data_IF_072026509431
#
_entry.id   IF_072026509431
#
_cell.length_a   1.000
_cell.length_b   1.000
_cell.length_c   1.000
_cell.angle_alpha   90.00
_cell.angle_beta   90.00
_cell.angle_gamma   90.00
#
_symmetry.space_group_name_H-M   'P 1'
#
loop_
_entity.id
_entity.type
_entity.pdbx_description
1 polymer ?
#
# COMPACT_ATOMS: atom_id res chain seq x y z
N UNK A 1 -58.18 80.76 -25.14
CA UNK A 1 -59.82 80.10 -25.14
C UNK A 1 -59.66 78.54 -25.70
N UNK A 2 -60.28 78.16 -25.20
CA UNK A 2 -60.66 76.61 -25.74
C UNK A 2 -59.47 75.02 -25.02
N UNK A 3 -60.57 74.14 -24.61
CA UNK A 3 -59.90 73.03 -23.82
C UNK A 3 -59.92 72.00 -24.54
N UNK A 4 -59.67 70.73 -24.35
CA UNK A 4 -59.60 69.56 -24.90
C UNK A 4 -58.35 68.43 -25.46
N UNK A 5 -58.02 67.22 -24.37
CA UNK A 5 -58.25 66.06 -23.82
C UNK A 5 -58.22 65.20 -24.60
N UNK A 6 -57.41 64.07 -24.50
CA UNK A 6 -57.20 62.62 -24.45
C UNK A 6 -56.22 62.30 -25.98
N UNK A 7 -55.54 61.19 -25.93
CA UNK A 7 -55.60 59.85 -26.15
C UNK A 7 -54.14 59.10 -25.86
N UNK A 8 -54.35 58.05 -25.15
CA UNK A 8 -53.26 57.32 -24.13
C UNK A 8 -53.06 56.55 -26.19
N UNK A 9 -51.53 55.79 -25.81
CA UNK A 9 -51.03 55.09 -26.84
C UNK A 9 -49.76 54.07 -26.43
N UNK A 10 -49.44 52.92 -26.25
CA UNK A 10 -48.31 52.13 -25.49
C UNK A 10 -47.80 51.75 -26.17
N UNK A 11 -46.55 51.80 -26.31
CA UNK A 11 -45.41 50.86 -26.83
C UNK A 11 -44.31 50.51 -26.15
N UNK A 12 -43.82 49.26 -26.03
CA UNK A 12 -43.13 48.21 -26.12
C UNK A 12 -41.50 48.54 -25.76
N UNK A 13 -40.90 48.06 -24.67
CA UNK A 13 -39.23 48.14 -24.25
C UNK A 13 -39.28 47.05 -24.76
N UNK A 14 -37.90 47.08 -25.78
CA UNK A 14 -36.98 45.82 -25.95
C UNK A 14 -36.38 45.59 -24.69
N UNK A 15 -36.17 44.62 -24.33
CA UNK A 15 -34.94 44.18 -23.51
C UNK A 15 -33.95 43.08 -24.33
N UNK A 16 -32.70 44.20 -24.04
CA UNK A 16 -31.68 43.44 -24.72
C UNK A 16 -31.07 42.61 -23.90
N UNK A 17 -30.64 41.39 -23.80
CA UNK A 17 -29.76 40.23 -23.21
C UNK A 17 -28.54 40.38 -23.57
N UNK A 18 -27.82 41.13 -22.97
CA UNK A 18 -26.06 40.91 -22.67
C UNK A 18 -25.88 39.83 -21.82
N UNK A 19 -25.70 38.74 -22.93
CA UNK A 19 -24.88 37.40 -22.55
C UNK A 19 -23.97 37.59 -21.69
N UNK A 20 -23.63 37.79 -20.55
CA UNK A 20 -21.97 37.03 -19.61
C UNK A 20 -21.59 36.17 -19.79
N UNK A 21 -20.83 36.12 -20.74
CA UNK A 21 -19.82 35.25 -21.16
C UNK A 21 -18.54 34.86 -19.93
N UNK A 22 -18.87 33.84 -19.16
CA UNK A 22 -18.02 33.44 -17.91
C UNK A 22 -16.70 32.90 -18.74
N UNK A 23 -15.59 33.39 -18.29
CA UNK A 23 -13.99 32.65 -18.71
C UNK A 23 -13.94 31.66 -17.54
N UNK A 24 -13.43 30.35 -18.57
CA UNK A 24 -13.35 29.09 -17.93
C UNK A 24 -12.41 29.17 -16.60
N UNK A 25 -12.99 28.64 -16.13
CA UNK A 25 -11.87 28.73 -14.75
C UNK A 25 -10.78 27.47 -15.27
N UNK A 26 -9.68 28.05 -15.07
CA UNK A 26 -8.77 26.94 -15.28
C UNK A 26 -8.35 26.27 -13.92
N UNK A 27 -8.73 24.99 -13.85
CA UNK A 27 -8.93 24.18 -12.92
C UNK A 27 -6.75 23.75 -12.90
N UNK A 28 -6.69 23.98 -12.23
CA UNK A 28 -5.33 23.89 -11.56
C UNK A 28 -4.96 22.49 -11.20
N UNK A 29 -4.43 21.51 -12.11
CA UNK A 29 -4.36 19.88 -11.75
C UNK A 29 -3.67 19.77 -10.52
N UNK A 30 -4.44 19.01 -9.67
CA UNK A 30 -3.52 18.42 -8.25
C UNK A 30 -2.45 18.04 -8.23
N UNK A 31 -1.76 17.57 -9.68
CA UNK A 31 -0.89 17.28 -9.85
C UNK A 31 0.42 17.86 -9.55
N UNK A 32 -0.25 19.30 -10.44
CA UNK A 32 0.62 20.60 -10.70
C UNK A 32 0.62 20.84 -8.95
N UNK A 33 0.07 21.11 -8.06
CA UNK A 33 0.02 21.74 -6.59
C UNK A 33 0.70 20.68 -6.16
N UNK A 34 0.23 19.29 -6.15
CA UNK A 34 1.40 18.33 -5.36
C UNK A 34 2.54 18.50 -5.77
N UNK A 35 3.17 18.55 -7.30
CA UNK A 35 4.72 18.69 -7.47
C UNK A 35 5.53 19.72 -7.53
N UNK A 36 4.36 21.47 -7.06
CA UNK A 36 4.95 22.69 -6.84
C UNK A 36 5.14 22.17 -4.86
N UNK A 37 4.63 21.82 -4.20
CA UNK A 37 4.39 21.74 -3.17
C UNK A 37 5.18 20.23 -2.50
N UNK A 38 5.71 19.15 -3.46
CA UNK A 38 6.54 18.34 -2.72
C UNK A 38 7.80 18.66 -2.60
N UNK A 39 8.36 19.27 -2.98
CA UNK A 39 9.62 20.08 -2.67
C UNK A 39 9.67 21.38 -1.24
N UNK A 40 8.97 21.64 -1.16
CA UNK A 40 8.23 22.81 0.02
C UNK A 40 7.98 22.63 1.14
N UNK A 41 9.26 21.92 1.97
CA UNK A 41 9.55 21.31 3.36
C UNK A 41 8.77 22.69 3.95
N UNK A 42 7.69 23.67 3.59
CA UNK A 42 6.78 25.14 4.11
C UNK A 42 5.45 24.24 5.10
N UNK A 43 6.63 23.29 6.07
CA UNK A 43 5.75 23.04 7.50
C UNK A 43 5.32 24.07 7.98
N UNK A 44 4.01 24.83 7.55
CA UNK A 44 4.23 25.70 9.44
C UNK A 44 5.06 25.51 10.38
N UNK A 45 5.66 26.92 10.92
CA UNK A 45 6.49 26.04 12.29
C UNK A 45 5.89 26.47 13.47
N UNK A 46 5.39 25.09 13.68
CA UNK A 46 4.41 25.30 14.98
C UNK A 46 4.79 25.65 16.37
N UNK A 47 6.33 25.37 16.70
CA UNK A 47 6.70 25.66 17.84
C UNK A 47 7.96 26.83 17.29
N UNK A 48 7.86 27.98 17.98
CA UNK A 48 9.37 28.55 17.78
C UNK A 48 10.61 27.80 17.73
N UNK A 49 11.68 29.04 17.50
CA UNK A 49 13.14 28.21 17.74
C UNK A 49 13.53 27.71 19.21
N UNK A 50 13.06 28.86 20.12
CA UNK A 50 13.13 28.90 21.64
C UNK A 50 12.61 27.49 22.52
N UNK A 51 11.13 27.27 21.79
CA UNK A 51 10.07 26.04 22.31
C UNK A 51 10.83 25.08 22.26
N UNK A 52 11.28 24.25 20.39
CA UNK A 52 12.29 23.42 20.17
C UNK A 52 13.22 23.28 20.91
N UNK A 53 13.65 24.34 21.40
CA UNK A 53 15.03 24.01 22.43
C UNK A 53 14.79 23.62 23.38
N UNK A 54 14.07 24.52 24.06
CA UNK A 54 13.47 24.14 25.61
C UNK A 54 13.10 22.87 25.75
N UNK A 55 12.18 22.32 24.78
CA UNK A 55 11.33 20.40 24.73
C UNK A 55 12.39 20.09 24.51
N UNK A 56 13.21 19.92 23.86
CA UNK A 56 14.44 19.00 23.56
C UNK A 56 15.42 18.68 24.89
N UNK A 57 15.90 20.08 25.69
CA UNK A 57 16.54 19.96 26.67
C UNK A 57 15.82 19.40 27.91
N UNK A 58 14.48 19.46 28.01
CA UNK A 58 13.58 18.87 28.57
C UNK A 58 13.15 17.63 28.90
N UNK A 59 12.91 17.36 27.63
CA UNK A 59 12.51 15.72 27.05
C UNK A 59 13.94 14.87 26.96
N UNK A 60 15.35 15.25 26.79
CA UNK A 60 16.93 15.02 27.33
C UNK A 60 16.92 14.79 28.12
N UNK A 61 16.68 15.46 29.26
CA UNK A 61 16.93 15.63 30.93
C UNK A 61 15.51 14.49 31.25
N UNK A 62 14.36 14.28 30.91
CA UNK A 62 13.64 13.42 31.27
C UNK A 62 14.30 11.84 30.83
N UNK A 63 15.08 11.50 29.80
CA UNK A 63 15.51 10.34 29.44
C UNK A 63 16.95 9.97 29.74
N UNK A 64 17.34 11.01 30.41
CA UNK A 64 18.83 10.98 31.12
C UNK A 64 18.58 10.95 32.63
N UNK A 65 17.22 10.97 33.34
CA UNK A 65 17.10 11.00 34.54
C UNK A 65 17.41 11.64 35.58
N UNK A 66 17.53 12.95 34.64
CA UNK A 66 18.13 14.58 35.75
C UNK A 66 17.04 14.63 36.06
N UNK A 67 16.25 14.49 37.34
CA UNK A 67 15.34 15.34 37.71
C UNK A 67 15.50 16.11 38.56
N UNK A 68 16.18 16.69 38.81
CA UNK A 68 16.79 18.20 39.49
C UNK A 68 17.00 18.77 37.88
N UNK A 69 17.22 19.07 37.07
CA UNK A 69 17.18 19.66 35.92
C UNK A 69 15.59 19.87 35.12
N UNK A 70 15.14 18.85 35.09
CA UNK A 70 13.69 18.40 35.13
C UNK A 70 12.70 19.51 35.95
N UNK A 71 13.12 19.39 37.07
CA UNK A 71 11.91 20.36 38.14
C UNK A 71 12.36 21.51 38.00
N UNK A 72 13.55 22.25 37.71
CA UNK A 72 14.49 23.46 37.40
C UNK A 72 14.01 24.06 35.98
N UNK A 73 13.87 22.61 35.32
CA UNK A 73 13.26 23.94 34.03
C UNK A 73 11.59 23.50 33.68
N UNK A 74 10.99 23.23 34.64
CA UNK A 74 9.20 23.23 34.52
C UNK A 74 9.25 24.45 36.09
N UNK A 75 10.03 25.12 36.44
CA UNK A 75 10.01 26.03 37.36
C UNK A 75 10.35 27.30 36.65
N UNK A 76 11.44 26.98 35.56
CA UNK A 76 11.50 28.35 34.67
C UNK A 76 10.83 28.25 33.92
N UNK A 77 9.90 27.56 33.58
CA UNK A 77 8.44 27.67 32.73
C UNK A 77 7.53 27.01 32.90
N UNK A 78 6.25 27.59 33.72
CA UNK A 78 5.05 27.71 33.77
C UNK A 78 4.08 26.74 33.35
N UNK A 79 4.00 27.13 32.12
CA UNK A 79 3.07 26.89 30.69
C UNK A 79 3.62 26.78 29.62
N UNK A 80 3.38 25.99 28.58
CA UNK A 80 3.61 25.67 27.61
C UNK A 80 2.99 24.64 26.29
N UNK A 81 3.37 24.46 25.13
CA UNK A 81 2.42 23.74 24.34
C UNK A 81 2.71 22.25 24.69
N UNK A 82 3.79 22.06 24.95
CA UNK A 82 3.72 20.31 25.11
C UNK A 82 4.39 19.71 26.90
N UNK A 83 3.79 20.91 27.62
CA UNK A 83 3.82 20.73 29.16
C UNK A 83 3.14 19.49 30.06
N UNK A 84 1.62 19.68 29.18
CA UNK A 84 1.00 18.37 29.59
C UNK A 84 1.58 17.07 29.35
N UNK A 85 2.17 16.80 27.84
CA UNK A 85 2.84 15.59 27.84
C UNK A 85 4.38 15.52 28.26
N UNK A 86 4.90 16.35 28.66
CA UNK A 86 6.30 16.35 29.29
C UNK A 86 6.07 15.80 30.83
N UNK A 87 5.24 16.51 31.45
CA UNK A 87 4.63 16.19 32.58
C UNK A 87 4.02 14.76 32.88
N UNK A 88 3.43 14.13 31.86
CA UNK A 88 3.25 12.45 31.79
C UNK A 88 4.23 12.09 32.36
N UNK A 89 5.00 12.21 31.07
CA UNK A 89 6.26 11.38 30.59
C UNK A 89 7.53 11.57 32.08
N UNK A 90 7.54 12.51 32.59
CA UNK A 90 7.97 12.60 33.78
C UNK A 90 7.33 12.11 35.30
N UNK A 91 6.09 12.03 35.64
CA UNK A 91 5.62 10.83 36.13
C UNK A 91 5.49 10.03 35.91
N UNK A 92 5.40 9.16 35.18
CA UNK A 92 5.64 8.01 34.52
C UNK A 92 6.98 6.89 34.31
N UNK A 93 8.11 7.94 34.12
CA UNK A 93 9.33 7.48 34.25
C UNK A 93 9.98 6.82 35.74
N UNK A 94 10.64 5.73 34.79
CA UNK A 94 11.46 4.86 35.84
C UNK A 94 12.42 5.66 36.53
N UNK A 95 12.16 5.39 38.06
CA UNK A 95 12.94 5.95 39.64
C UNK A 95 12.84 7.87 39.46
N UNK A 96 11.81 8.47 39.04
CA UNK A 96 11.39 9.68 38.95
C UNK A 96 10.78 9.65 40.46
N UNK A 97 11.04 11.33 40.61
CA UNK A 97 10.55 11.28 42.19
C UNK A 97 9.00 10.79 42.40
N UNK A 98 8.36 10.28 43.59
CA UNK A 98 7.49 9.84 44.05
C UNK A 98 6.67 11.00 43.58
N UNK A 99 5.54 10.72 42.45
CA UNK A 99 4.42 11.72 42.58
C UNK A 99 3.67 11.36 43.60
N UNK A 100 2.64 12.63 43.61
CA UNK A 100 1.55 12.68 44.89
C UNK A 100 -0.12 12.52 44.66
N UNK A 101 -0.84 12.11 44.99
CA UNK A 101 -2.14 12.17 44.33
C UNK A 101 -2.73 14.09 43.60
N UNK A 102 -2.30 14.94 44.77
CA UNK A 102 -2.59 16.03 43.84
C UNK A 102 -1.97 16.59 42.68
N UNK A 103 -0.62 15.70 42.21
CA UNK A 103 -0.47 16.27 40.85
C UNK A 103 -1.11 15.36 39.95
N UNK A 104 -1.44 14.52 40.37
CA UNK A 104 -1.72 13.56 39.48
C UNK A 104 -3.29 13.83 38.56
N UNK A 105 -4.50 14.05 39.41
CA UNK A 105 -5.37 14.82 39.68
C UNK A 105 -5.45 16.26 38.77
N UNK A 106 -4.59 17.06 39.26
CA UNK A 106 -4.28 18.12 38.26
C UNK A 106 -3.65 17.69 36.91
N UNK A 107 -2.75 16.53 36.55
CA UNK A 107 -2.71 16.43 35.45
C UNK A 107 -4.07 15.97 34.67
N UNK A 108 -4.86 14.97 34.98
CA UNK A 108 -6.18 14.17 34.84
C UNK A 108 -7.05 15.23 34.65
N UNK A 109 -6.87 16.52 34.86
CA UNK A 109 -8.00 17.72 34.40
C UNK A 109 -7.45 18.15 33.24
N UNK A 110 -6.55 18.22 32.71
CA UNK A 110 -5.59 18.31 31.55
C UNK A 110 -5.38 17.54 30.69
N UNK A 111 -4.91 16.06 30.97
CA UNK A 111 -4.49 15.73 30.13
C UNK A 111 -5.54 14.36 29.98
N UNK A 112 -6.64 14.57 29.84
CA UNK A 112 -7.89 12.68 30.18
C UNK A 112 -7.54 12.57 28.15
N UNK A 113 -7.29 13.37 27.55
CA UNK A 113 -7.51 12.62 26.27
C UNK A 113 -6.22 12.08 26.04
N UNK A 114 -5.09 12.11 26.38
CA UNK A 114 -3.82 11.61 26.03
C UNK A 114 -3.43 9.97 26.16
N UNK A 115 -2.55 9.80 25.54
CA UNK A 115 -2.50 8.54 25.63
C UNK A 115 -1.71 7.88 26.76
N UNK A 116 -1.42 8.87 27.64
CA UNK A 116 -0.79 8.76 28.91
C UNK A 116 -1.54 9.00 30.15
N UNK A 117 -2.68 9.25 29.34
CA UNK A 117 -4.07 9.24 30.81
C UNK A 117 -4.71 7.89 31.86
N UNK A 118 -5.00 6.58 30.88
CA UNK A 118 -5.05 5.12 31.37
C UNK A 118 -3.75 4.65 32.15
N UNK A 119 -2.62 5.54 32.49
CA UNK A 119 -1.27 5.13 32.92
C UNK A 119 -1.32 5.65 34.16
N UNK A 120 -1.46 7.17 34.42
CA UNK A 120 -1.88 8.11 35.24
C UNK A 120 -2.79 7.74 35.92
N UNK A 121 -3.74 7.45 35.48
CA UNK A 121 -5.07 7.03 36.22
C UNK A 121 -4.92 5.43 37.15
N UNK A 122 -3.88 5.10 36.57
CA UNK A 122 -4.05 3.72 37.18
C UNK A 122 -2.86 4.17 38.39
N UNK A 123 -1.96 4.63 38.25
CA UNK A 123 -0.66 5.54 39.03
C UNK A 123 -1.96 6.26 40.17
N UNK A 124 -2.85 7.06 40.00
CA UNK A 124 -3.44 7.40 40.92
C UNK A 124 -4.42 6.92 42.32
N UNK A 125 -5.03 5.74 41.47
CA UNK A 125 -5.53 4.64 42.35
C UNK A 125 -4.62 4.01 42.85
N UNK A 126 -3.91 3.82 42.74
CA UNK A 126 -2.57 3.22 43.99
C UNK A 126 -1.79 4.19 45.13
N UNK A 127 -2.63 5.60 45.00
CA UNK A 127 -2.65 6.64 45.75
C UNK A 127 -3.57 7.34 46.26
N UNK A 128 -4.43 6.26 46.15
CA UNK A 128 -5.58 7.03 46.82
C UNK A 128 -6.64 7.42 46.04
N UNK A 129 -6.57 7.89 44.18
CA UNK A 129 -8.05 8.34 43.57
C UNK A 129 -9.56 7.25 43.71
N UNK A 130 -10.09 7.99 44.47
CA UNK A 130 -11.75 7.40 44.29
C UNK A 130 -12.65 7.47 42.99
N UNK A 131 -12.35 8.53 42.33
CA UNK A 131 -13.22 8.88 41.01
C UNK A 131 -12.01 8.84 39.56
N UNK A 132 -11.90 8.09 38.71
CA UNK A 132 -10.96 8.35 37.33
C UNK A 132 -12.27 8.89 36.27
N UNK A 133 -11.92 9.72 35.88
CA UNK A 133 -12.42 10.69 35.21
C UNK A 133 -12.91 9.59 34.03
N UNK A 134 -13.63 9.46 32.84
CA UNK A 134 -13.88 8.97 31.70
C UNK A 134 -13.07 9.28 30.57
N UNK A 135 -12.23 8.18 29.98
CA UNK A 135 -11.15 8.03 29.62
C UNK A 135 -11.65 7.67 27.99
N UNK A 136 -10.69 8.03 27.20
CA UNK A 136 -11.18 7.36 25.73
C UNK A 136 -10.88 5.60 25.48
N UNK A 137 -11.10 5.04 24.88
CA UNK A 137 -11.10 3.49 25.26
C UNK A 137 -10.38 3.25 24.33
N UNK A 138 -9.38 1.89 23.54
CA UNK A 138 -9.00 1.71 22.83
C UNK A 138 -9.46 0.99 22.25
N UNK A 139 -10.07 1.09 20.60
CA UNK A 139 -10.10 0.60 19.53
C UNK A 139 -9.96 -0.98 19.37
N UNK A 140 -10.47 -1.79 19.54
CA UNK A 140 -9.66 -3.09 19.08
C UNK A 140 -9.85 -3.21 17.59
N UNK A 141 -8.82 -3.49 17.05
CA UNK A 141 -8.37 -4.15 15.33
C UNK A 141 -8.85 -5.56 15.40
N UNK A 142 -9.80 -5.49 14.01
CA UNK A 142 -10.05 -6.83 13.78
C UNK A 142 -9.55 -7.55 12.63
N UNK A 143 -8.72 -8.20 12.68
CA UNK A 143 -8.15 -9.30 11.90
C UNK A 143 -9.32 -9.40 10.66
N UNK A 144 -8.80 -8.79 9.36
CA UNK A 144 -9.47 -9.02 8.01
C UNK A 144 -9.04 -10.51 7.74
N UNK A 145 -9.70 -11.34 6.99
CA UNK A 145 -9.80 -12.27 6.41
C UNK A 145 -8.95 -12.34 5.16
N UNK A 146 -8.13 -12.78 4.68
CA UNK A 146 -7.33 -12.61 3.70
C UNK A 146 -7.18 -14.21 2.86
N UNK A 147 -7.14 -13.88 1.51
CA UNK A 147 -6.98 -15.28 0.58
C UNK A 147 -5.38 -15.61 0.55
N UNK A 148 -5.45 -16.87 0.88
CA UNK A 148 -4.45 -17.30 0.79
C UNK A 148 -3.44 -17.08 -0.13
N UNK A 149 -1.86 -16.86 0.05
CA UNK A 149 -1.09 -15.93 -1.23
C UNK A 149 -1.02 -17.41 -1.52
N UNK A 150 -1.58 -17.63 -2.84
CA UNK A 150 -1.14 -19.28 -3.16
C UNK A 150 -0.48 -18.48 -4.95
N UNK A 151 0.89 -18.31 -4.59
CA UNK A 151 1.76 -17.91 -5.63
C UNK A 151 1.76 -18.87 -6.80
N UNK A 152 1.59 -20.12 -6.72
CA UNK A 152 1.43 -20.84 -7.76
C UNK A 152 -0.06 -21.65 -7.69
N UNK A 153 -0.39 -22.25 -8.85
CA UNK A 153 -1.33 -23.41 -8.42
C UNK A 153 -1.05 -24.97 -7.89
N UNK A 154 -1.61 -25.41 -7.54
CA UNK A 154 -1.23 -26.74 -6.85
C UNK A 154 -0.63 -27.89 -7.69
N UNK A 155 0.46 -28.61 -7.61
CA UNK A 155 0.99 -30.15 -8.08
C UNK A 155 -0.48 -30.86 -8.72
N UNK A 156 -0.63 -31.58 -9.60
CA UNK A 156 -1.37 -32.60 -10.30
C UNK A 156 -0.84 -33.39 -9.80
N UNK A 157 -1.61 -34.04 -9.26
CA UNK A 157 -1.22 -35.54 -8.55
C UNK A 157 -2.19 -36.72 -9.40
N UNK A 158 -2.49 -36.57 -10.40
CA UNK A 158 -3.37 -37.90 -11.02
C UNK A 158 -2.82 -38.94 -11.57
N UNK A 159 -1.60 -38.97 -11.19
CA UNK A 159 -0.75 -40.75 -11.78
C UNK A 159 -0.32 -40.98 -12.75
N UNK A 160 -0.74 -40.15 -13.80
CA UNK A 160 0.22 -39.59 -15.12
C UNK A 160 1.78 -39.39 -15.24
N UNK A 161 2.05 -38.62 -13.74
CA UNK A 161 3.53 -38.59 -13.98
C UNK A 161 4.06 -39.45 -13.30
N UNK A 162 4.84 -40.09 -13.71
CA UNK A 162 5.99 -41.20 -12.82
C UNK A 162 6.40 -40.46 -11.55
N UNK A 163 6.85 -40.45 -10.55
CA UNK A 163 7.63 -39.66 -9.11
C UNK A 163 8.81 -39.99 -9.84
N UNK A 164 9.29 -40.62 -10.50
CA UNK A 164 11.23 -41.01 -10.60
C UNK A 164 11.08 -39.93 -11.95
N UNK A 165 10.70 -39.84 -12.95
CA UNK A 165 10.92 -38.68 -13.88
C UNK A 165 10.19 -37.37 -13.10
N UNK A 166 9.74 -37.18 -12.38
CA UNK A 166 9.37 -35.95 -11.99
C UNK A 166 10.55 -35.22 -10.93
N UNK A 167 11.45 -36.49 -10.04
CA UNK A 167 12.13 -36.12 -9.23
C UNK A 167 13.42 -35.85 -10.01
N UNK A 168 13.50 -36.31 -11.15
CA UNK A 168 14.89 -36.28 -12.29
C UNK A 168 14.61 -34.99 -13.27
N UNK A 169 13.66 -34.84 -13.36
CA UNK A 169 13.52 -33.71 -14.32
C UNK A 169 13.73 -32.26 -13.05
N UNK A 170 12.85 -32.53 -11.88
CA UNK A 170 13.46 -31.18 -11.12
C UNK A 170 14.89 -30.93 -10.68
N UNK A 171 15.67 -32.33 -10.38
CA UNK A 171 17.03 -32.80 -9.97
C UNK A 171 17.81 -31.78 -11.25
N UNK A 172 17.37 -31.74 -12.67
CA UNK A 172 17.97 -30.99 -13.94
C UNK A 172 17.11 -29.75 -13.72
N UNK A 173 16.46 -29.34 -13.38
CA UNK A 173 16.02 -28.17 -13.38
C UNK A 173 16.74 -27.18 -12.03
N UNK A 174 17.28 -28.06 -10.73
CA UNK A 174 18.03 -27.17 -9.81
C UNK A 174 19.64 -27.06 -10.18
N UNK A 175 19.91 -27.95 -11.17
CA UNK A 175 21.69 -27.78 -11.51
C UNK A 175 21.20 -27.12 -12.63
N UNK A 176 20.53 -26.14 -13.28
CA UNK A 176 20.94 -25.27 -14.38
C UNK A 176 20.78 -26.29 -16.04
N UNK A 177 20.24 -27.32 -16.01
CA UNK A 177 20.01 -28.21 -17.32
C UNK A 177 18.60 -28.30 -18.01
N UNK A 178 18.06 -27.17 -18.18
CA UNK A 178 16.63 -27.35 -18.95
C UNK A 178 16.72 -27.96 -20.36
N UNK A 179 17.59 -28.46 -20.77
CA UNK A 179 17.67 -29.31 -22.16
C UNK A 179 17.22 -30.66 -21.54
N UNK A 180 17.97 -31.25 -20.83
CA UNK A 180 17.78 -32.71 -20.25
C UNK A 180 16.70 -32.55 -19.57
N UNK A 181 16.17 -31.72 -18.68
CA UNK A 181 15.23 -31.58 -18.47
C UNK A 181 13.72 -31.80 -19.08
N UNK A 182 13.64 -31.04 -20.09
CA UNK A 182 13.17 -30.84 -21.42
C UNK A 182 13.30 -32.34 -22.04
N UNK A 183 14.23 -32.84 -22.24
CA UNK A 183 14.57 -34.19 -23.07
C UNK A 183 13.57 -35.79 -22.03
N UNK A 184 13.92 -35.43 -21.14
CA UNK A 184 13.15 -36.40 -19.84
C UNK A 184 11.68 -36.31 -20.18
N UNK A 185 10.91 -34.87 -20.08
CA UNK A 185 9.74 -34.83 -20.43
C UNK A 185 9.16 -35.00 -21.91
N UNK A 186 9.84 -34.74 -22.57
CA UNK A 186 9.50 -35.03 -23.97
C UNK A 186 9.31 -37.21 -23.83
N UNK A 187 10.16 -37.74 -23.26
CA UNK A 187 9.85 -39.15 -23.33
C UNK A 187 8.47 -39.80 -23.01
N UNK A 188 7.94 -38.70 -22.03
CA UNK A 188 6.65 -39.20 -21.52
C UNK A 188 5.55 -38.31 -22.00
N UNK A 189 5.59 -37.16 -22.48
CA UNK A 189 4.59 -36.05 -22.98
C UNK A 189 3.35 -37.04 -23.04
N UNK A 190 3.64 -37.41 -23.94
CA UNK A 190 1.65 -38.30 -24.92
C UNK A 190 1.10 -39.09 -23.56
N UNK A 191 2.11 -39.78 -22.71
CA UNK A 191 1.13 -40.11 -21.61
C UNK A 191 0.57 -39.29 -20.42
N UNK A 192 1.34 -37.87 -20.81
CA UNK A 192 0.79 -37.15 -19.40
C UNK A 192 -0.64 -37.10 -19.46
N UNK A 193 -1.33 -36.51 -18.50
CA UNK A 193 -3.08 -36.01 -18.50
C UNK A 193 -2.50 -34.65 -18.96
N UNK A 194 -3.68 -33.63 -19.12
CA UNK A 194 -3.56 -32.25 -19.76
C UNK A 194 -2.98 -31.84 -19.03
N UNK A 195 -3.37 -32.04 -17.39
CA UNK A 195 -3.27 -31.03 -16.36
C UNK A 195 -1.96 -31.28 -15.76
N UNK A 196 -1.34 -32.27 -16.08
CA UNK A 196 0.29 -32.72 -16.12
C UNK A 196 1.10 -32.16 -17.02
N UNK A 197 1.15 -32.50 -17.91
CA UNK A 197 1.58 -31.67 -19.46
C UNK A 197 1.42 -30.44 -19.20
N UNK A 198 0.41 -29.61 -18.38
CA UNK A 198 0.64 -27.85 -18.34
C UNK A 198 1.31 -27.50 -17.56
N UNK A 199 1.65 -28.79 -16.45
CA UNK A 199 2.41 -28.31 -14.83
C UNK A 199 3.82 -28.52 -15.72
N UNK A 200 4.22 -29.56 -15.97
CA UNK A 200 5.41 -29.94 -16.71
C UNK A 200 6.39 -29.14 -17.05
N UNK A 201 5.79 -29.22 -18.54
CA UNK A 201 5.81 -27.97 -19.62
C UNK A 201 5.95 -26.57 -19.19
N UNK A 202 5.38 -26.05 -18.02
CA UNK A 202 5.15 -24.64 -17.76
C UNK A 202 6.93 -24.71 -16.68
N UNK A 203 6.65 -25.59 -15.99
CA UNK A 203 8.26 -25.89 -15.34
C UNK A 203 9.51 -25.57 -16.21
N UNK A 204 9.52 -26.17 -17.37
CA UNK A 204 10.65 -26.83 -18.12
C UNK A 204 10.74 -24.89 -18.88
N UNK A 205 9.64 -24.67 -19.15
CA UNK A 205 9.84 -23.35 -20.30
C UNK A 205 10.24 -22.28 -18.99
N UNK A 206 9.63 -22.49 -17.65
CA UNK A 206 10.62 -21.60 -16.15
C UNK A 206 11.88 -21.36 -16.28
N UNK A 207 12.38 -22.60 -16.66
CA UNK A 207 13.58 -22.56 -16.06
C UNK A 207 14.68 -22.43 -17.06
N UNK A 208 14.36 -22.58 -18.40
CA UNK A 208 14.95 -21.54 -19.69
C UNK A 208 14.53 -20.09 -19.58
N UNK A 209 13.51 -19.89 -18.87
CA UNK A 209 13.46 -18.19 -18.84
C UNK A 209 14.50 -17.48 -17.95
N UNK A 210 14.46 -18.23 -16.25
CA UNK A 210 15.59 -17.89 -15.31
C UNK A 210 17.46 -18.20 -15.69
N UNK A 211 17.51 -19.50 -16.95
CA UNK A 211 18.84 -19.41 -17.69
C UNK A 211 18.86 -18.19 -18.38
N UNK A 212 18.19 -17.32 -18.99
CA UNK A 212 18.03 -16.57 -19.76
C UNK A 212 18.05 -17.09 -21.50
N UNK A 213 17.75 -18.43 -21.34
CA UNK A 213 17.17 -18.84 -22.76
C UNK A 213 15.62 -18.36 -23.53
N UNK A 214 15.74 -17.16 -23.19
CA UNK A 214 14.42 -16.58 -23.88
C UNK A 214 14.21 -17.16 -25.58
N UNK A 215 14.38 -17.68 -26.12
CA UNK A 215 14.19 -18.35 -27.40
C UNK A 215 13.33 -19.55 -27.04
N UNK A 216 13.68 -20.54 -25.87
CA UNK A 216 13.86 -21.77 -25.78
C UNK A 216 12.16 -21.68 -24.72
N UNK A 217 12.34 -20.73 -24.06
CA UNK A 217 11.41 -20.15 -23.03
C UNK A 217 10.33 -19.97 -23.48
N UNK A 218 9.88 -19.27 -24.30
CA UNK A 218 8.98 -18.75 -25.48
C UNK A 218 8.55 -20.29 -26.22
N UNK A 219 9.41 -20.42 -26.53
CA UNK A 219 8.65 -22.20 -27.36
C UNK A 219 8.31 -22.65 -26.48
N UNK A 220 8.76 -23.67 -25.65
CA UNK A 220 8.42 -24.02 -24.34
C UNK A 220 7.52 -23.25 -23.85
N UNK A 221 6.90 -22.71 -23.79
CA UNK A 221 6.02 -21.80 -22.65
C UNK A 221 4.55 -22.33 -23.72
N UNK A 222 4.95 -21.57 -25.35
CA UNK A 222 3.93 -21.73 -26.13
C UNK A 222 2.85 -23.19 -26.14
N UNK A 223 3.56 -24.53 -26.09
CA UNK A 223 3.27 -25.58 -25.80
C UNK A 223 2.57 -25.90 -24.21
N UNK A 224 2.37 -24.90 -23.46
CA UNK A 224 1.85 -25.44 -21.85
C UNK A 224 0.06 -25.40 -22.75
N UNK A 225 -0.57 -24.50 -23.65
CA UNK A 225 -1.77 -24.58 -24.04
C UNK A 225 -2.55 -25.83 -24.31
N UNK A 226 -1.78 -26.63 -25.08
CA UNK A 226 -2.10 -27.83 -25.40
C UNK A 226 -2.55 -29.03 -23.94
N UNK A 227 -2.08 -28.29 -23.08
CA UNK A 227 -2.47 -28.71 -21.83
C UNK A 227 -3.68 -28.28 -21.27
N UNK A 228 -4.56 -28.56 -20.37
CA UNK A 228 -5.44 -28.04 -18.93
C UNK A 228 -5.29 -27.13 -17.84
N UNK A 229 -6.11 -27.06 -17.19
CA UNK A 229 -6.02 -26.64 -15.97
C UNK A 229 -5.27 -24.94 -15.36
N UNK A 230 -5.38 -24.58 -14.42
CA UNK A 230 -4.65 -23.61 -13.56
C UNK A 230 -3.20 -23.43 -14.08
N UNK A 231 -2.18 -24.33 -14.34
CA UNK A 231 -1.05 -24.31 -14.43
C UNK A 231 -0.89 -23.36 -16.33
N UNK A 232 -2.05 -23.49 -17.26
CA UNK A 232 -2.26 -22.87 -18.38
C UNK A 232 -1.81 -21.56 -18.44
N UNK A 233 -2.38 -21.05 -17.31
CA UNK A 233 -1.77 -18.82 -17.00
C UNK A 233 -1.05 -19.20 -16.66
N UNK A 234 -0.07 -19.98 -15.73
CA UNK A 234 1.55 -20.00 -15.38
C UNK A 234 2.21 -20.23 -17.03
N UNK A 235 1.99 -20.81 -17.73
CA UNK A 235 2.60 -21.02 -18.96
C UNK A 235 2.71 -19.43 -19.80
N UNK A 236 0.98 -19.34 -20.17
CA UNK A 236 0.92 -17.97 -20.80
C UNK A 236 1.59 -16.71 -19.94
N UNK A 237 2.04 -16.65 -18.80
CA UNK A 237 2.79 -15.72 -17.94
C UNK A 237 4.36 -15.80 -18.23
N UNK A 238 5.03 -17.03 -18.57
CA UNK A 238 6.61 -17.68 -19.10
C UNK A 238 6.71 -17.18 -20.30
N UNK A 239 5.54 -17.35 -21.55
CA UNK A 239 5.24 -16.71 -22.88
C UNK A 239 5.15 -15.26 -22.80
N UNK A 240 4.74 -14.72 -22.06
CA UNK A 240 4.72 -13.18 -22.05
C UNK A 240 6.19 -12.72 -21.58
N UNK A 241 6.84 -13.14 -20.45
CA UNK A 241 7.82 -12.64 -20.03
C UNK A 241 8.91 -12.91 -21.09
N UNK A 242 9.23 -14.01 -21.80
CA UNK A 242 10.03 -14.37 -22.74
C UNK A 242 9.74 -12.97 -24.10
N UNK A 243 8.51 -13.33 -24.31
CA UNK A 243 8.53 -12.77 -25.34
C UNK A 243 8.86 -10.75 -25.16
N UNK A 244 8.47 -10.43 -23.97
CA UNK A 244 8.86 -9.27 -23.94
C UNK A 244 10.64 -8.88 -23.99
N UNK A 245 11.42 -9.82 -23.22
CA UNK A 245 12.38 -9.71 -23.58
C UNK A 245 12.81 -9.77 -24.52
N UNK A 246 12.57 -10.64 -25.52
CA UNK A 246 12.92 -10.92 -27.42
C UNK A 246 12.37 -9.35 -27.50
N UNK A 247 11.67 -8.78 -27.34
CA UNK A 247 11.15 -7.55 -27.52
C UNK A 247 10.07 -7.42 -28.88
N UNK A 248 9.20 -8.76 -28.71
CA UNK A 248 8.08 -9.03 -29.25
C UNK A 248 7.10 -8.39 -28.68
N UNK A 249 6.53 -6.99 -28.42
CA UNK A 249 5.65 -6.66 -27.79
C UNK A 249 4.44 -6.99 -28.18
N UNK A 250 3.99 -7.55 -29.22
CA UNK A 250 2.72 -8.13 -29.36
C UNK A 250 2.08 -9.44 -29.03
N UNK A 251 3.01 -10.56 -29.38
CA UNK A 251 3.38 -11.44 -28.49
C UNK A 251 3.22 -11.42 -27.01
N UNK A 252 4.34 -10.42 -26.45
CA UNK A 252 3.97 -10.07 -25.32
C UNK A 252 2.56 -9.71 -24.82
N UNK A 253 1.98 -9.33 -25.46
CA UNK A 253 0.92 -8.48 -25.36
C UNK A 253 -0.21 -9.36 -24.99
N UNK A 254 -0.20 -10.39 -26.27
CA UNK A 254 -1.28 -11.43 -26.05
C UNK A 254 -1.60 -12.28 -25.44
N UNK A 255 -0.32 -12.85 -24.74
CA UNK A 255 0.04 -14.18 -23.62
C UNK A 255 -0.35 -13.08 -22.13
N UNK A 256 0.52 -12.03 -21.91
CA UNK A 256 -0.15 -11.12 -20.79
C UNK A 256 -1.61 -10.74 -20.58
N UNK A 257 -2.45 -10.72 -21.61
CA UNK A 257 -3.83 -10.95 -21.71
C UNK A 257 -4.59 -12.53 -21.22
N UNK A 258 -3.75 -13.32 -22.35
CA UNK A 258 -4.42 -14.71 -21.89
C UNK A 258 -4.08 -14.89 -19.88
N UNK A 259 -2.81 -14.56 -19.96
CA UNK A 259 -2.26 -14.85 -18.22
C UNK A 259 -3.62 -14.61 -17.76
N UNK A 260 -3.73 -12.67 -17.94
CA UNK A 260 -4.80 -12.28 -17.09
C UNK A 260 -6.47 -12.63 -16.64
N UNK A 261 -7.10 -13.47 -17.96
CA UNK A 261 -8.33 -14.12 -18.14
C UNK A 261 -8.03 -15.77 -17.45
N UNK A 262 -7.14 -16.16 -17.68
CA UNK A 262 -6.95 -17.02 -17.45
C UNK A 262 -6.87 -17.23 -15.88
N UNK A 263 -5.54 -16.67 -15.11
CA UNK A 263 -5.27 -16.91 -13.59
C UNK A 263 -6.17 -17.08 -12.30
N UNK A 264 -6.34 -18.28 -12.17
CA UNK A 264 -6.88 -18.37 -10.86
C UNK A 264 -6.33 -17.81 -9.35
N UNK A 265 -5.31 -17.07 -9.65
CA UNK A 265 -4.95 -16.22 -8.52
C UNK A 265 -5.15 -14.71 -8.95
N UNK A 266 -5.16 -14.51 -7.99
CA UNK A 266 -6.19 -12.38 -8.33
C UNK A 266 -4.15 -11.89 -8.59
N UNK A 267 -3.40 -12.37 -7.60
CA UNK A 267 -2.18 -11.69 -8.19
C UNK A 267 -1.36 -11.94 -9.62
N UNK A 268 -1.40 -13.11 -10.36
CA UNK A 268 -1.02 -13.33 -11.16
C UNK A 268 -2.25 -13.00 -12.14
N UNK A 269 -3.61 -12.34 -12.15
CA UNK A 269 -4.10 -11.97 -12.98
C UNK A 269 -3.51 -10.29 -13.33
N UNK A 270 -3.24 -9.75 -11.78
CA UNK A 270 -3.14 -7.96 -11.60
C UNK A 270 -1.98 -8.18 -12.72
N UNK A 271 -0.92 -8.86 -12.77
CA UNK A 271 0.74 -8.82 -13.19
C UNK A 271 0.04 -8.95 -14.63
N UNK A 272 -1.01 -9.62 -14.92
CA UNK A 272 -0.94 -9.77 -16.55
C UNK A 272 -1.25 -8.50 -17.19
N UNK A 273 -2.85 -8.32 -16.66
CA UNK A 273 -3.00 -6.66 -16.88
C UNK A 273 -2.13 -6.06 -16.94
N UNK A 274 -1.40 -5.22 -16.16
CA UNK A 274 -0.30 -4.86 -16.07
C UNK A 274 0.74 -4.49 -16.89
N UNK A 275 1.16 -6.09 -17.20
CA UNK A 275 2.27 -6.18 -18.31
C UNK A 275 1.40 -6.11 -19.72
N UNK A 276 0.44 -6.52 -20.20
CA UNK A 276 -0.37 -6.15 -20.89
C UNK A 276 -0.72 -4.82 -21.64
N UNK A 277 -0.78 -4.22 -20.47
CA UNK A 277 -0.74 -2.61 -20.14
C UNK A 277 0.58 -2.23 -21.13
N UNK A 278 1.47 -2.31 -20.48
CA UNK A 278 3.37 -1.95 -20.80
C UNK A 278 3.82 -2.36 -22.16
N UNK A 279 2.84 -3.59 -22.65
CA UNK A 279 3.47 -4.25 -24.04
C UNK A 279 3.10 -3.34 -24.87
N UNK A 280 1.37 -3.15 -24.90
CA UNK A 280 0.82 -2.21 -25.86
C UNK A 280 1.50 -0.83 -25.40
N UNK A 281 1.83 -0.04 -24.80
CA UNK A 281 2.63 1.00 -24.42
C UNK A 281 3.91 1.24 -25.35
N UNK A 282 4.65 -0.44 -25.28
CA UNK A 282 5.97 -0.02 -25.81
C UNK A 282 5.46 -0.66 -27.43
N UNK A 283 4.75 -0.89 -28.14
CA UNK A 283 3.88 -1.17 -29.23
C UNK A 283 3.87 -0.02 -30.00
N UNK A 284 3.24 1.09 -29.28
CA UNK A 284 3.45 2.37 -29.71
C UNK A 284 4.11 3.34 -30.89
#
# INVERSE_FOLDING_TARGET
>A
MSKQLYLKAMAMVLAGSTANQALPAHARSSVEYFRAHATSNEVPAILSRDERDYYRDLFDAIHAENWAKVQQLFADRNEGPLHTVARAEFYLAARSPRVELPQIEAWLAEGADLPQAPQLARLGEKRGLVATPQLPEEQRFYAQPYTPKRVRPAGVRDGSMPESIATAINDRIKHDDPDGARQLLDGIDSGLSGAARAEWRQKVAWSYYIENNDPAALAMAETVDAGSGEWVAEGDWVAGLAAWRLGDCESAAAHFEDTAHRASNPELAAAGYYWASRSHVRCR
#
